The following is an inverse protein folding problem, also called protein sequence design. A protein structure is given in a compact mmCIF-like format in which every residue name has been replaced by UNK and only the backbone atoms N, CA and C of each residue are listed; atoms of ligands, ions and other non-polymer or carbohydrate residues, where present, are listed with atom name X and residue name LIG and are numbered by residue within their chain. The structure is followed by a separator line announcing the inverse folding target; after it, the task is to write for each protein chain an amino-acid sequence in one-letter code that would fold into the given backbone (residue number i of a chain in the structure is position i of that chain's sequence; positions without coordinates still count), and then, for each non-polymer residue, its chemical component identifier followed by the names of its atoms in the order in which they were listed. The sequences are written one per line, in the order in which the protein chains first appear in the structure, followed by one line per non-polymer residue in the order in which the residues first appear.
data_IF_361835057758
#
_entry.id   IF_361835057758
#
_cell.length_a   1.000
_cell.length_b   1.000
_cell.length_c   1.000
_cell.angle_alpha   90.00
_cell.angle_beta   90.00
_cell.angle_gamma   90.00
#
_symmetry.space_group_name_H-M   'P 1'
#
loop_
_entity.id
_entity.type
_entity.pdbx_description
1 polymer ?
#
# COMPACT_ATOMS: atom_id res chain seq x y z
N UNK A 1 28.02 6.21 -19.64
CA UNK A 1 26.23 6.24 -20.13
C UNK A 1 26.11 4.84 -19.28
N UNK A 2 24.49 5.00 -19.19
CA UNK A 2 24.22 3.10 -18.54
C UNK A 2 23.34 2.79 -19.91
N UNK A 3 23.42 1.01 -19.69
CA UNK A 3 22.82 0.45 -20.48
C UNK A 3 21.57 0.63 -20.42
N UNK A 4 20.60 0.42 -21.48
CA UNK A 4 19.58 0.21 -21.55
C UNK A 4 18.46 -0.89 -21.38
N UNK A 5 19.28 -1.73 -20.51
CA UNK A 5 18.72 -2.85 -19.83
C UNK A 5 18.81 -2.67 -18.59
N UNK A 6 20.09 -2.39 -18.12
CA UNK A 6 20.14 -1.64 -17.04
C UNK A 6 18.92 -0.79 -16.56
N UNK A 7 18.75 -0.04 -17.23
CA UNK A 7 17.76 1.26 -16.80
C UNK A 7 16.60 0.59 -16.37
N UNK A 8 15.53 -0.53 -17.30
CA UNK A 8 14.63 -1.13 -17.18
C UNK A 8 14.66 -1.80 -16.01
N UNK A 9 15.90 -2.56 -15.60
CA UNK A 9 15.92 -3.19 -14.64
C UNK A 9 16.15 -2.28 -13.44
N UNK A 10 16.32 -0.75 -13.48
CA UNK A 10 16.25 -0.05 -12.65
C UNK A 10 14.83 0.54 -12.25
N UNK A 11 13.87 0.81 -13.24
CA UNK A 11 12.82 1.19 -12.80
C UNK A 11 11.81 -0.53 -12.64
N UNK A 12 11.87 -1.16 -13.23
CA UNK A 12 11.12 -2.36 -12.52
C UNK A 12 11.55 -2.64 -10.90
N UNK A 13 12.55 -2.25 -10.80
CA UNK A 13 13.18 -2.16 -9.04
C UNK A 13 11.97 -1.04 -8.48
N UNK A 14 12.49 0.14 -8.84
CA UNK A 14 12.01 1.31 -8.35
C UNK A 14 9.99 0.91 -8.36
N UNK A 15 9.19 0.63 -9.07
CA UNK A 15 7.82 0.14 -9.40
C UNK A 15 7.55 -0.50 -8.44
N UNK A 16 8.23 -2.10 -7.99
CA UNK A 16 8.16 -2.82 -7.27
C UNK A 16 8.70 -2.32 -6.01
N UNK A 17 9.24 -1.31 -5.36
CA UNK A 17 9.46 -0.81 -4.10
C UNK A 17 8.06 -0.02 -3.94
N UNK A 18 7.96 0.71 -4.79
CA UNK A 18 6.99 1.43 -4.08
C UNK A 18 5.78 1.23 -3.87
N UNK A 19 5.03 -0.32 -4.64
CA UNK A 19 4.16 -1.24 -4.33
C UNK A 19 4.41 -2.17 -3.67
N UNK A 20 5.35 -2.69 -2.61
CA UNK A 20 6.17 -3.27 -1.42
C UNK A 20 5.91 -1.95 -0.20
N UNK A 21 5.46 -1.20 -0.67
CA UNK A 21 5.22 -0.30 0.84
C UNK A 21 3.97 0.27 0.88
N UNK A 22 3.09 0.03 -0.36
CA UNK A 22 1.53 0.46 -0.41
C UNK A 22 1.05 -0.98 0.00
N UNK A 23 1.52 -2.20 -0.20
CA UNK A 23 1.37 -3.34 0.15
C UNK A 23 1.46 -3.53 1.70
N UNK A 24 2.65 -3.20 2.46
CA UNK A 24 2.86 -3.14 3.67
C UNK A 24 1.66 -2.44 4.73
N UNK A 25 1.58 -0.92 4.42
CA UNK A 25 0.43 -0.51 4.97
C UNK A 25 -0.53 -0.50 4.83
N UNK A 26 -1.60 -1.78 4.17
CA UNK A 26 -2.51 -2.26 3.83
C UNK A 26 -2.26 -3.63 4.86
N UNK A 27 -1.34 -4.27 4.53
CA UNK A 27 -1.16 -5.34 5.72
C UNK A 27 -1.47 -5.14 7.26
N UNK A 28 -0.33 -3.72 7.66
CA UNK A 28 -0.42 -3.31 8.83
C UNK A 28 -1.86 -2.60 9.51
N UNK A 29 -2.38 -2.32 8.50
CA UNK A 29 -4.04 -1.84 8.82
C UNK A 29 -4.81 -3.30 9.16
N UNK A 30 -4.41 -3.87 8.10
CA UNK A 30 -5.56 -5.45 8.43
C UNK A 30 -4.84 -6.16 9.62
N UNK A 31 -3.72 -6.29 10.36
CA UNK A 31 -3.62 -6.62 11.52
C UNK A 31 -4.30 -5.83 12.68
N UNK A 32 -4.64 -4.56 12.36
CA UNK A 32 -5.46 -4.10 13.42
C UNK A 32 -6.94 -4.67 14.06
N UNK A 33 -7.42 -4.95 13.08
CA UNK A 33 -8.49 -5.85 12.85
C UNK A 33 -9.04 -6.82 13.71
N UNK A 34 -7.99 -7.83 13.69
CA UNK A 34 -8.10 -9.19 15.21
C UNK A 34 -7.63 -8.00 16.72
N UNK A 35 -6.75 -7.44 16.31
CA UNK A 35 -6.61 -6.37 17.71
C UNK A 35 -7.62 -5.95 18.54
N UNK A 36 -8.33 -5.37 17.32
CA UNK A 36 -10.12 -4.74 17.72
C UNK A 36 -11.11 -5.86 18.24
N UNK A 37 -11.30 -6.93 17.59
CA UNK A 37 -11.97 -7.93 17.82
C UNK A 37 -11.73 -8.34 19.23
N UNK A 38 -10.87 -8.47 19.47
CA UNK A 38 -9.57 -8.46 20.96
C UNK A 38 -10.29 -7.85 21.82
N UNK A 39 -10.16 -6.29 21.73
CA UNK A 39 -10.84 -5.41 22.55
C UNK A 39 -12.32 -5.59 23.08
N UNK A 40 -12.61 -6.10 22.30
CA UNK A 40 -14.43 -6.25 21.62
C UNK A 40 -14.81 -7.52 23.14
N UNK A 41 -13.83 -8.85 22.90
CA UNK A 41 -14.25 -9.85 23.65
C UNK A 41 -13.66 -9.58 25.29
N UNK A 42 -12.30 -7.96 25.35
CA UNK A 42 -11.89 -8.25 26.80
C UNK A 42 -13.29 -7.09 27.57
N UNK A 43 -13.92 -6.68 26.38
CA UNK A 43 -15.12 -5.25 27.10
C UNK A 43 -14.06 -3.92 27.00
N UNK A 44 -12.77 -3.55 26.71
CA UNK A 44 -11.78 -2.58 26.47
C UNK A 44 -12.47 -1.69 25.70
N UNK A 45 -13.52 -0.90 25.96
CA UNK A 45 -13.97 0.02 25.06
C UNK A 45 -12.99 1.10 25.17
N UNK A 46 -11.98 1.86 25.39
CA UNK A 46 -11.13 3.17 25.47
C UNK A 46 -10.23 2.24 24.12
N UNK A 47 -9.66 1.15 24.62
CA UNK A 47 -8.34 0.48 23.70
C UNK A 47 -8.58 0.25 22.54
N UNK A 48 -10.40 -0.23 22.15
CA UNK A 48 -10.99 -0.48 20.70
C UNK A 48 -11.33 1.05 20.27
N UNK A 49 -11.59 2.34 20.78
CA UNK A 49 -11.82 3.48 20.35
C UNK A 49 -9.84 3.75 19.91
N UNK A 50 -8.94 3.49 20.44
CA UNK A 50 -8.02 3.75 20.00
C UNK A 50 -7.52 3.11 18.77
N UNK A 51 -7.55 2.00 18.57
CA UNK A 51 -7.50 0.99 17.57
C UNK A 51 -8.14 1.74 16.00
N UNK A 52 -9.41 2.00 16.71
CA UNK A 52 -10.41 2.14 15.32
C UNK A 52 -9.52 3.70 14.87
N UNK A 53 -9.04 4.35 15.63
CA UNK A 53 -8.21 5.66 15.29
C UNK A 53 -7.34 5.71 14.35
N UNK A 54 -6.52 4.28 14.84
CA UNK A 54 -5.17 4.11 14.54
C UNK A 54 -5.55 3.26 13.11
N UNK A 55 -6.39 3.01 13.00
CA UNK A 55 -6.81 2.07 11.67
C UNK A 55 -7.35 3.23 10.98
N UNK A 56 -8.27 4.20 10.84
CA UNK A 56 -8.72 5.85 10.07
C UNK A 56 -7.74 6.88 9.45
N UNK A 57 -6.46 6.48 10.39
CA UNK A 57 -5.15 7.40 9.97
C UNK A 57 -4.83 6.29 8.98
N UNK A 58 -4.51 4.99 9.29
CA UNK A 58 -3.95 4.09 8.68
C UNK A 58 -4.74 3.91 7.01
N UNK A 59 -5.44 3.87 6.89
CA UNK A 59 -6.66 4.12 5.68
C UNK A 59 -5.83 5.41 4.66
N UNK A 60 -5.62 6.42 5.19
CA UNK A 60 -5.27 7.70 4.47
C UNK A 60 -3.76 7.83 4.13
N UNK A 61 -3.16 7.17 5.23
CA UNK A 61 -1.55 6.41 4.69
C UNK A 61 -1.53 5.30 3.15
N UNK A 62 -2.24 4.39 3.47
CA UNK A 62 -2.38 3.60 2.30
C UNK A 62 -2.83 4.41 0.83
N UNK A 63 -3.57 5.43 0.97
CA UNK A 63 -4.42 6.16 0.42
C UNK A 63 -3.25 7.18 -0.55
N UNK A 64 -2.48 7.73 0.00
CA UNK A 64 -1.17 8.41 0.33
C UNK A 64 -0.06 7.36 -0.84
N UNK A 65 0.23 6.33 0.04
CA UNK A 65 0.79 5.08 -0.70
C UNK A 65 0.27 4.78 -2.21
N UNK A 66 -0.78 4.67 -2.19
CA UNK A 66 -1.30 4.48 -3.50
C UNK A 66 -1.13 5.35 -4.25
N UNK A 67 -1.39 7.23 -4.35
CA UNK A 67 -1.02 8.13 -4.80
C UNK A 67 0.47 7.78 -5.42
N UNK A 68 1.31 7.50 -4.41
CA UNK A 68 2.72 7.89 -4.47
C UNK A 68 3.20 6.77 -6.02
N UNK A 69 2.50 5.35 -5.71
CA UNK A 69 2.80 4.06 -6.52
C UNK A 69 2.17 4.67 -8.17
N UNK A 70 1.17 5.59 -8.11
CA UNK A 70 0.40 6.27 -9.24
C UNK A 70 1.58 7.30 -10.24
N UNK A 71 1.98 8.01 -9.15
CA UNK A 71 2.97 8.83 -9.88
C UNK A 71 4.44 8.56 -10.21
N UNK A 72 4.81 8.03 -9.63
CA UNK A 72 6.10 6.81 -9.35
C UNK A 72 5.60 6.03 -10.87
N UNK A 73 4.74 5.41 -11.19
CA UNK A 73 4.60 4.79 -12.68
C UNK A 73 4.69 5.67 -14.08
N UNK A 74 3.63 6.80 -13.34
CA UNK A 74 3.45 8.03 -14.44
C UNK A 74 4.86 8.66 -15.16
N UNK A 75 5.67 8.73 -13.84
CA UNK A 75 7.09 9.08 -14.29
C UNK A 75 8.11 8.20 -14.78
N UNK A 76 7.50 6.93 -14.50
CA UNK A 76 9.04 6.06 -15.44
C UNK A 76 8.22 6.18 -17.09
N UNK A 77 7.04 6.09 -17.41
CA UNK A 77 6.12 6.62 -18.72
C UNK A 77 6.58 5.41 -19.56
N UNK A 78 6.72 5.17 -20.27
CA UNK A 78 7.02 4.03 -21.90
C UNK A 78 7.42 3.00 -21.62
N UNK A 79 8.72 3.28 -20.44
CA UNK A 79 10.02 2.64 -20.63
C UNK A 79 9.24 1.40 -19.52
N UNK A 80 8.26 1.13 -19.10
CA UNK A 80 7.70 0.31 -18.16
C UNK A 80 6.82 -0.40 -18.82
N UNK A 81 6.79 -0.93 -19.58
CA UNK A 81 5.71 -1.85 -20.32
C UNK A 81 4.47 -2.24 -19.72
N UNK A 82 5.01 -3.46 -18.16
CA UNK A 82 4.02 -3.80 -17.51
C UNK A 82 3.36 -2.86 -16.21
N UNK A 83 3.16 -1.39 -16.61
CA UNK A 83 2.83 -0.79 -15.84
C UNK A 83 1.11 -0.56 -15.56
N UNK A 84 0.87 -1.45 -15.96
CA UNK A 84 -0.56 -1.68 -15.95
C UNK A 84 -1.30 -2.69 -14.61
N UNK A 85 0.07 -3.68 -14.91
CA UNK A 85 0.26 -5.02 -14.12
C UNK A 85 0.28 -4.25 -12.22
N UNK A 86 1.39 -3.12 -12.42
CA UNK A 86 1.36 -2.48 -10.81
C UNK A 86 0.31 -2.07 -10.66
N UNK A 87 -0.36 -1.10 -11.46
CA UNK A 87 -1.35 -0.08 -10.96
C UNK A 87 -2.62 -1.12 -10.41
N UNK A 88 -2.83 -2.20 -11.38
CA UNK A 88 -3.87 -3.43 -10.80
C UNK A 88 -3.59 -4.14 -9.49
N UNK A 89 -2.68 -4.40 -9.61
CA UNK A 89 -1.56 -4.95 -7.84
C UNK A 89 -2.27 -3.95 -6.77
N UNK A 90 -1.59 -2.38 -7.24
CA UNK A 90 -1.88 -1.44 -5.87
C UNK A 90 -3.30 -1.47 -5.99
N UNK A 91 -4.59 -1.09 -6.89
CA UNK A 91 -5.68 -1.34 -6.58
C UNK A 91 -6.18 -2.00 -5.87
N UNK A 92 -6.26 -3.53 -6.67
CA UNK A 92 -6.37 -4.68 -5.67
C UNK A 92 -6.07 -4.70 -4.33
N UNK A 93 -4.77 -4.61 -4.13
CA UNK A 93 -4.53 -5.07 -2.76
C UNK A 93 -4.84 -3.83 -2.34
N UNK A 94 -5.23 -2.73 -2.37
CA UNK A 94 -5.95 -1.44 -1.54
C UNK A 94 -6.99 -1.61 -1.35
N UNK A 95 -8.00 -2.69 -1.70
CA UNK A 95 -9.61 -2.50 -1.80
C UNK A 95 -9.64 -3.48 -0.49
N UNK A 96 -8.78 -4.41 0.02
CA UNK A 96 -8.27 -4.82 1.21
C UNK A 96 -8.70 -3.99 2.21
N UNK A 97 -7.69 -2.32 2.28
CA UNK A 97 -7.90 -1.58 3.30
C UNK A 97 -9.43 -0.87 3.31
N UNK A 98 -10.07 -0.88 2.79
CA UNK A 98 -11.37 -0.62 2.65
C UNK A 98 -12.34 -1.02 2.99
N UNK A 99 -12.43 -2.38 3.31
CA UNK A 99 -13.58 -2.74 3.32
C UNK A 99 -13.09 -3.17 5.42
#
# INVERSE_FOLDING_TARGET
MVLPAETEERVKRRALSVCQEHLRKVLDLTRKVPQMIECFIKNDKAKAKQIYNEIRMGEEDVDNARRLVSRELAEIGAILLSREDFLRFTNLAGEIADF
#
